data_IF_413742369757
#
_entry.id   IF_413742369757
#
_cell.length_a   1.000
_cell.length_b   1.000
_cell.length_c   1.000
_cell.angle_alpha   90.00
_cell.angle_beta   90.00
_cell.angle_gamma   90.00
#
_symmetry.space_group_name_H-M   'P 1'
#
loop_
_entity.id
_entity.type
_entity.pdbx_description
1 polymer ?
#
# COMPACT_ATOMS: atom_id res chain seq x y z
N UNK A 1 4.60 -4.50 18.53
CA UNK A 1 4.89 -6.08 18.37
C UNK A 1 4.14 -7.40 18.45
N UNK A 2 4.43 -7.82 17.75
CA UNK A 2 3.83 -8.90 17.56
C UNK A 2 3.97 -10.15 18.78
N UNK A 3 3.63 -10.26 19.67
CA UNK A 3 3.95 -11.61 20.33
C UNK A 3 2.92 -12.74 20.43
N UNK A 4 2.84 -14.17 20.63
CA UNK A 4 2.53 -15.11 20.74
C UNK A 4 1.42 -15.02 22.34
N UNK A 5 0.27 -15.11 22.44
CA UNK A 5 -0.34 -15.57 23.44
C UNK A 5 -0.04 -16.00 24.62
N UNK A 6 1.20 -16.63 25.31
CA UNK A 6 1.76 -17.28 26.16
C UNK A 6 3.55 -17.12 25.87
N UNK A 7 3.71 -15.40 25.70
CA UNK A 7 4.94 -14.64 25.28
C UNK A 7 6.00 -15.39 24.35
N UNK A 8 6.54 -14.28 24.07
CA UNK A 8 7.59 -14.63 22.84
C UNK A 8 7.35 -13.95 21.65
N UNK A 9 8.88 -13.76 21.37
CA UNK A 9 8.48 -13.11 19.65
C UNK A 9 7.70 -14.48 18.38
N UNK A 10 7.14 -14.05 17.39
CA UNK A 10 7.25 -14.83 16.22
C UNK A 10 8.59 -14.82 15.54
N UNK A 11 8.48 -16.64 15.28
CA UNK A 11 9.73 -16.64 13.74
C UNK A 11 9.40 -15.56 12.79
N UNK A 12 10.73 -14.63 12.06
CA UNK A 12 10.70 -14.03 11.01
C UNK A 12 9.87 -14.33 9.89
N UNK A 13 9.48 -15.71 9.55
CA UNK A 13 9.02 -16.19 8.31
C UNK A 13 7.66 -16.62 8.86
N UNK A 14 7.37 -16.48 10.07
CA UNK A 14 6.17 -16.72 10.50
C UNK A 14 4.79 -16.33 9.46
N UNK A 15 5.35 -15.05 9.77
CA UNK A 15 4.00 -14.71 8.93
C UNK A 15 4.07 -14.76 7.55
N UNK A 16 4.93 -15.23 6.33
CA UNK A 16 5.04 -15.30 5.34
C UNK A 16 4.55 -16.94 4.68
N UNK A 17 4.88 -17.93 5.95
CA UNK A 17 4.26 -19.09 5.95
C UNK A 17 2.68 -19.26 6.06
N UNK A 18 2.27 -18.06 6.76
CA UNK A 18 1.15 -17.78 7.17
C UNK A 18 0.07 -17.91 5.97
N UNK A 19 0.68 -16.60 5.74
CA UNK A 19 0.29 -16.20 4.12
C UNK A 19 0.12 -17.08 3.03
N UNK A 20 1.31 -17.73 2.88
CA UNK A 20 1.32 -19.11 1.70
C UNK A 20 0.25 -19.86 2.00
N UNK A 21 0.23 -20.38 3.41
CA UNK A 21 -1.26 -21.47 3.57
C UNK A 21 -2.35 -20.85 3.41
N UNK A 22 -2.55 -19.53 3.47
CA UNK A 22 -4.04 -19.20 3.43
C UNK A 22 -4.27 -19.02 1.90
N UNK A 23 -3.29 -18.48 1.14
CA UNK A 23 -3.49 -18.32 -0.29
C UNK A 23 -3.75 -20.08 -0.79
N UNK A 24 -3.05 -20.37 -0.22
CA UNK A 24 -3.43 -22.07 -0.97
C UNK A 24 -5.34 -22.41 -0.23
N UNK A 25 -5.01 -21.97 0.61
CA UNK A 25 -7.04 -22.74 1.24
C UNK A 25 -7.39 -21.86 0.85
N UNK A 26 -7.77 -19.96 0.35
CA UNK A 26 -8.54 -19.69 0.14
C UNK A 26 -8.40 -19.51 -1.51
N UNK A 27 -7.57 -20.24 -1.86
CA UNK A 27 -7.29 -20.15 -3.78
C UNK A 27 -6.69 -18.99 -4.44
N UNK A 28 -6.55 -18.28 -3.57
CA UNK A 28 -5.90 -16.75 -3.81
C UNK A 28 -4.59 -16.61 -4.72
N UNK A 29 -4.60 -15.96 -5.63
CA UNK A 29 -2.86 -15.82 -5.76
C UNK A 29 -1.94 -15.51 -4.93
N UNK A 30 -0.45 -15.48 -5.27
CA UNK A 30 0.33 -15.72 -3.59
C UNK A 30 0.34 -14.60 -3.22
N UNK A 31 0.18 -14.61 -1.65
CA UNK A 31 -0.07 -13.57 -0.93
C UNK A 31 1.38 -13.51 -0.43
N UNK A 32 1.95 -12.48 -0.29
CA UNK A 32 2.93 -11.72 0.57
C UNK A 32 3.10 -10.77 1.16
N UNK A 33 3.94 -10.47 1.92
CA UNK A 33 3.37 -8.97 3.41
C UNK A 33 4.01 -7.94 2.31
N UNK A 34 4.64 -8.25 1.30
CA UNK A 34 5.48 -6.92 0.35
C UNK A 34 4.07 -6.37 -0.28
N UNK A 35 3.21 -7.82 -1.08
CA UNK A 35 2.50 -7.76 -2.08
C UNK A 35 1.05 -6.91 -1.14
N UNK A 36 0.98 -7.79 0.08
CA UNK A 36 -0.14 -6.30 0.78
C UNK A 36 0.32 -4.91 1.57
N UNK A 37 1.76 -4.53 1.27
CA UNK A 37 2.13 -3.45 1.94
C UNK A 37 1.69 -2.45 0.36
N UNK A 38 1.85 -3.40 -0.62
CA UNK A 38 1.21 -2.50 -1.98
C UNK A 38 0.49 -2.17 -2.11
N UNK A 39 -0.73 -3.15 -1.69
CA UNK A 39 -2.23 -2.47 -1.74
C UNK A 39 -2.46 -2.00 -0.87
N UNK A 40 -1.80 -1.57 0.17
CA UNK A 40 -2.30 -0.67 1.13
C UNK A 40 -2.00 0.63 1.22
N UNK A 41 -0.55 1.04 0.26
CA UNK A 41 -0.16 2.22 -0.79
C UNK A 41 -1.63 2.15 -2.04
N UNK A 42 -1.65 1.64 -2.67
CA UNK A 42 -2.91 2.01 -3.41
C UNK A 42 -3.70 2.19 -2.71
N UNK A 43 -4.63 1.50 -2.20
CA UNK A 43 -5.45 1.84 -1.03
C UNK A 43 -5.79 3.38 -0.72
N UNK A 44 -4.68 3.72 -0.08
CA UNK A 44 -4.17 5.47 0.46
C UNK A 44 -3.82 5.96 -1.07
N UNK A 45 -3.74 6.23 -1.83
CA UNK A 45 -3.80 6.80 -3.06
C UNK A 45 -5.18 6.70 -3.58
N UNK A 46 -5.70 5.69 -3.50
CA UNK A 46 -7.12 5.90 -4.49
C UNK A 46 -8.19 6.88 -3.50
N UNK A 47 -8.05 6.32 -1.99
CA UNK A 47 -8.71 7.19 -1.00
C UNK A 47 -8.24 8.95 -1.39
N UNK A 48 -7.13 9.56 -1.86
CA UNK A 48 -6.72 10.43 -2.45
C UNK A 48 -5.74 11.29 -1.46
N UNK A 49 -4.97 10.32 -0.24
CA UNK A 49 -4.02 10.76 0.58
C UNK A 49 -3.14 10.90 -0.58
N UNK A 50 -2.46 11.97 0.24
CA UNK A 50 -1.28 12.62 -0.97
C UNK A 50 -0.06 11.18 -0.87
N UNK A 51 0.72 10.98 -1.94
CA UNK A 51 2.01 9.97 -1.62
C UNK A 51 2.85 10.15 -0.47
N UNK A 52 3.45 11.30 -0.77
CA UNK A 52 4.32 11.78 0.28
C UNK A 52 3.85 11.06 1.45
N UNK A 53 2.03 11.77 2.02
CA UNK A 53 1.77 11.28 3.45
C UNK A 53 1.64 9.83 3.66
N UNK A 54 1.25 9.02 2.52
CA UNK A 54 1.36 7.69 2.34
C UNK A 54 2.81 6.85 2.56
N UNK A 55 3.70 7.48 2.16
CA UNK A 55 4.77 6.93 2.67
C UNK A 55 5.52 7.28 3.77
N UNK A 56 5.28 8.11 4.29
CA UNK A 56 5.80 8.88 6.23
C UNK A 56 4.58 7.68 6.74
N UNK A 57 3.27 7.23 6.49
CA UNK A 57 2.33 6.58 6.87
C UNK A 57 3.23 4.89 6.93
N UNK A 58 3.54 4.23 6.00
CA UNK A 58 4.03 3.20 5.73
C UNK A 58 5.44 2.91 5.92
N UNK A 59 6.04 4.24 6.30
CA UNK A 59 7.46 4.17 6.61
C UNK A 59 8.67 4.57 5.52
N UNK A 60 9.24 5.20 5.53
CA UNK A 60 10.27 5.45 4.58
C UNK A 60 10.98 4.56 3.67
N UNK A 61 11.07 3.04 3.75
CA UNK A 61 11.84 2.67 2.92
C UNK A 61 11.15 1.94 2.34
N UNK A 62 10.55 2.65 1.13
CA UNK A 62 9.94 2.47 -0.10
C UNK A 62 9.80 2.86 -0.93
N UNK A 63 10.82 3.83 -1.23
CA UNK A 63 10.97 4.62 -2.96
C UNK A 63 10.48 4.16 -3.71
N UNK A 64 10.70 2.83 -3.56
CA UNK A 64 10.81 1.92 -5.43
C UNK A 64 9.00 2.11 -5.40
N UNK A 65 8.18 1.20 -4.35
CA UNK A 65 6.72 1.33 -4.06
C UNK A 65 6.32 2.97 -4.72
N UNK A 66 6.61 3.74 -4.28
CA UNK A 66 6.16 5.21 -4.58
C UNK A 66 6.97 5.69 -5.78
N UNK A 67 7.87 5.33 -6.30
CA UNK A 67 8.25 5.77 -7.78
C UNK A 67 7.43 5.37 -8.64
N UNK A 68 7.19 4.01 -8.73
CA UNK A 68 6.26 3.30 -9.33
C UNK A 68 4.80 3.69 -9.62
N UNK A 69 4.39 4.14 -8.16
CA UNK A 69 3.12 4.11 -8.12
C UNK A 69 3.00 5.96 -8.80
N UNK A 70 4.02 6.93 -8.37
CA UNK A 70 3.91 8.10 -9.16
C UNK A 70 3.69 8.09 -10.51
N UNK A 71 4.38 6.98 -10.99
CA UNK A 71 4.73 7.08 -12.36
C UNK A 71 2.98 6.94 -13.19
N UNK A 72 2.30 5.80 -12.70
CA UNK A 72 0.80 5.34 -12.81
C UNK A 72 -0.37 6.31 -12.56
N UNK A 73 0.21 6.74 -11.20
CA UNK A 73 -0.72 7.95 -10.74
C UNK A 73 -0.54 9.48 -11.17
N UNK A 74 0.49 9.76 -11.54
CA UNK A 74 0.82 10.95 -12.09
C UNK A 74 -0.54 11.17 -13.89
N UNK A 75 -0.67 10.44 -14.47
CA UNK A 75 -1.86 11.04 -15.61
C UNK A 75 -3.33 11.10 -14.87
N UNK A 76 -3.67 10.50 -13.99
CA UNK A 76 -5.24 10.48 -12.99
C UNK A 76 -4.85 11.38 -12.46
N UNK A 77 -4.01 11.66 -11.50
CA UNK A 77 -4.24 12.30 -10.31
C UNK A 77 -4.06 13.92 -11.18
N UNK A 78 -3.19 14.29 -12.44
CA UNK A 78 -2.81 15.16 -13.01
C UNK A 78 -4.25 15.71 -13.35
N UNK A 79 -4.95 14.73 -13.87
CA UNK A 79 -6.43 15.05 -14.76
C UNK A 79 -7.48 15.60 -13.34
N UNK A 80 -7.23 15.09 -12.20
CA UNK A 80 -7.93 15.26 -11.30
C UNK A 80 -7.85 16.77 -10.51
N UNK A 81 -6.88 16.87 -11.04
CA UNK A 81 -5.59 18.07 -10.12
C UNK A 81 -6.23 19.21 -11.05
N UNK A 82 -6.01 19.00 -12.12
CA UNK A 82 -6.86 19.60 -13.73
C UNK A 82 -8.05 20.03 -13.26
N UNK A 83 -9.02 19.14 -13.05
CA UNK A 83 -9.96 19.28 -13.08
C UNK A 83 -10.14 19.98 -11.78
N UNK A 84 -9.85 19.77 -10.73
CA UNK A 84 -10.64 20.80 -9.22
C UNK A 84 -10.03 22.13 -9.39
N UNK A 85 -8.90 22.59 -10.50
CA UNK A 85 -8.25 23.56 -10.45
C UNK A 85 -9.11 24.11 -11.64
N UNK A 86 -9.85 23.86 -12.95
CA UNK A 86 -10.66 24.43 -13.31
C UNK A 86 -11.85 24.97 -12.81
N UNK A 87 -12.12 23.91 -11.73
CA UNK A 87 -13.73 24.38 -10.71
C UNK A 87 -13.53 25.31 -9.90
N UNK A 88 -12.41 25.82 -9.60
CA UNK A 88 -11.92 27.16 -8.66
C UNK A 88 -11.70 28.48 -9.32
N UNK A 89 -11.34 28.08 -10.68
CA UNK A 89 -11.57 29.18 -12.01
C UNK A 89 -11.91 29.43 -12.59
N UNK A 90 -13.19 28.32 -13.11
CA UNK A 90 -14.08 28.48 -13.65
C UNK A 90 -15.54 28.83 -13.38
N UNK A 91 -15.68 29.30 -11.95
CA UNK A 91 -16.50 28.91 -10.78
C UNK A 91 -17.37 30.50 -10.94
#
# INVERSE_FOLDING_TARGET
>A
MFIKPAGGSYHPQYLSRLLATYSTELRLPRLTAHGLRHTSATLLLASGVPPRVAAERLGHSDATLFSNLYSHATPTMQREAADKIGSVLFS
#
